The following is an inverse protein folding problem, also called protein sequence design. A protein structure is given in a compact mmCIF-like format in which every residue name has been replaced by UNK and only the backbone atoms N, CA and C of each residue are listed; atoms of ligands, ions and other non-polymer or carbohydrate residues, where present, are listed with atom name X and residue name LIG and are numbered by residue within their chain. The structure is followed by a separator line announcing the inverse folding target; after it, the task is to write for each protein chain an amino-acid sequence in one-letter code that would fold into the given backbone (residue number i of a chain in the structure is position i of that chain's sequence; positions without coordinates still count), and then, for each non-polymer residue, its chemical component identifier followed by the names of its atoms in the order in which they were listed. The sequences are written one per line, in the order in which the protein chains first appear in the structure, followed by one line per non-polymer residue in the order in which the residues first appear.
data_IF_148661158361
#
_entry.id   IF_148661158361
#
_cell.length_a   1.000
_cell.length_b   1.000
_cell.length_c   1.000
_cell.angle_alpha   90.00
_cell.angle_beta   90.00
_cell.angle_gamma   90.00
#
_symmetry.space_group_name_H-M   'P 1'
#
loop_
_entity.id
_entity.type
_entity.pdbx_description
1 polymer ?
#
# COMPACT_ATOMS: atom_id res chain seq x y z
N UNK A 1 -2.31 2.26 -21.00
CA UNK A 1 -0.82 2.33 -20.67
C UNK A 1 -0.68 2.70 -19.06
N UNK A 2 0.43 2.69 -18.80
CA UNK A 2 1.09 2.89 -17.48
C UNK A 2 2.54 2.74 -17.44
N UNK A 3 2.56 3.41 -16.11
CA UNK A 3 4.35 3.27 -15.81
C UNK A 3 4.47 3.52 -14.82
N UNK A 4 5.93 2.35 -13.96
CA UNK A 4 6.21 2.51 -12.70
C UNK A 4 7.40 2.76 -12.40
N UNK A 5 7.30 3.75 -11.27
CA UNK A 5 8.37 4.38 -10.50
C UNK A 5 8.66 3.94 -9.34
N UNK A 6 9.81 3.84 -8.76
CA UNK A 6 10.07 4.19 -7.39
C UNK A 6 9.82 6.08 -7.28
N UNK A 7 8.99 6.37 -5.81
CA UNK A 7 8.90 7.48 -5.29
C UNK A 7 10.09 7.85 -4.68
N UNK A 8 10.04 9.61 -4.87
CA UNK A 8 11.11 10.17 -3.97
C UNK A 8 10.41 10.96 -3.13
N UNK A 9 10.88 11.70 -2.18
CA UNK A 9 10.82 12.78 -1.31
C UNK A 9 9.75 13.85 -1.89
N UNK A 10 9.91 14.08 -3.23
CA UNK A 10 9.17 14.86 -4.35
C UNK A 10 7.66 14.67 -4.12
N UNK A 11 7.25 13.10 -4.12
CA UNK A 11 6.05 12.46 -4.05
C UNK A 11 5.75 12.42 -3.00
N UNK A 12 5.34 13.26 -1.50
CA UNK A 12 5.27 12.83 -0.82
C UNK A 12 3.63 13.23 -0.36
N UNK A 13 3.39 14.74 -1.30
CA UNK A 13 2.01 15.15 -1.30
C UNK A 13 1.11 14.15 -2.12
N UNK A 14 1.69 13.84 -3.48
CA UNK A 14 1.17 12.89 -4.25
C UNK A 14 0.61 11.39 -3.43
N UNK A 15 1.31 10.94 -2.65
CA UNK A 15 1.25 9.66 -1.93
C UNK A 15 -0.42 10.07 -0.63
N UNK A 16 -0.20 11.17 -0.17
CA UNK A 16 -0.68 11.48 0.64
C UNK A 16 -2.30 11.97 0.27
N UNK A 17 -2.23 12.26 -0.98
CA UNK A 17 -3.59 12.55 -1.69
C UNK A 17 -4.39 11.15 -1.84
N UNK A 18 -3.29 10.02 -2.68
CA UNK A 18 -3.89 9.00 -3.00
C UNK A 18 -4.42 8.33 -1.91
N UNK A 19 -3.54 8.03 -0.53
CA UNK A 19 -3.85 7.78 0.44
C UNK A 19 -5.35 8.12 1.33
N UNK A 20 -5.32 9.40 1.19
CA UNK A 20 -7.16 10.07 1.88
C UNK A 20 -8.07 9.66 0.83
N UNK A 21 -8.11 9.83 -0.30
CA UNK A 21 -8.96 9.75 -0.85
C UNK A 21 -9.18 7.81 -1.14
N UNK A 22 -8.44 7.04 -1.14
CA UNK A 22 -8.75 5.49 -1.12
C UNK A 22 -9.10 5.21 0.50
N UNK A 23 -8.56 5.99 1.18
CA UNK A 23 -8.82 5.26 2.88
C UNK A 23 -9.96 5.58 3.21
N UNK A 24 -10.92 7.19 2.72
CA UNK A 24 -12.16 7.71 3.47
C UNK A 24 -12.62 6.60 1.85
N UNK A 25 -13.14 6.21 1.03
CA UNK A 25 -13.78 5.03 0.13
C UNK A 25 -13.52 3.47 0.61
N UNK A 26 -12.68 3.04 1.32
CA UNK A 26 -12.31 1.66 2.09
C UNK A 26 -12.73 1.46 3.26
N UNK A 27 -12.56 2.56 4.20
CA UNK A 27 -12.94 2.10 5.44
C UNK A 27 -14.30 3.26 6.30
N UNK A 28 -14.88 4.14 5.11
CA UNK A 28 -15.71 4.61 5.62
C UNK A 28 -16.97 3.60 5.71
N UNK A 29 -17.00 2.70 5.31
CA UNK A 29 -18.39 1.11 5.76
C UNK A 29 -17.36 0.64 7.42
N UNK A 30 -16.73 0.88 7.55
CA UNK A 30 -16.10 -0.34 8.29
C UNK A 30 -15.68 0.74 9.48
N UNK A 31 -14.92 1.62 9.74
CA UNK A 31 -14.25 2.57 10.45
C UNK A 31 -15.06 3.87 10.96
N UNK A 32 -15.30 4.61 12.19
CA UNK A 32 -15.98 5.74 12.61
C UNK A 32 -14.76 6.35 11.88
N UNK A 33 -15.42 7.50 11.74
CA UNK A 33 -14.91 8.90 10.94
C UNK A 33 -13.81 9.83 11.65
N UNK A 34 -13.23 9.52 13.02
CA UNK A 34 -12.98 10.04 14.22
C UNK A 34 -11.81 9.08 13.47
N UNK A 35 -11.78 7.60 13.86
CA UNK A 35 -10.74 6.74 13.71
C UNK A 35 -9.98 6.72 12.49
N UNK A 36 -10.77 7.08 11.55
CA UNK A 36 -10.56 7.02 9.59
C UNK A 36 -9.43 8.33 9.79
N UNK A 37 -9.72 10.04 10.70
CA UNK A 37 -9.04 10.62 10.16
C UNK A 37 -7.90 10.67 11.55
N UNK A 38 -8.00 10.07 12.67
CA UNK A 38 -6.62 9.61 13.00
C UNK A 38 -5.23 8.75 12.42
N UNK A 39 -6.04 7.51 11.76
CA UNK A 39 -5.05 6.89 11.30
C UNK A 39 -4.39 7.67 10.44
N UNK A 40 -5.14 8.49 9.27
CA UNK A 40 -4.63 8.92 8.33
C UNK A 40 -3.30 10.04 9.12
N UNK A 41 -3.49 10.50 9.95
CA UNK A 41 -2.58 11.52 10.55
C UNK A 41 -1.54 10.70 10.90
N UNK A 42 -1.58 9.69 11.73
CA UNK A 42 -0.87 9.14 12.48
C UNK A 42 0.52 7.99 11.34
N UNK A 43 -0.57 7.41 9.78
CA UNK A 43 0.23 6.78 9.12
C UNK A 43 0.76 7.55 8.13
N UNK A 44 0.15 8.38 7.60
CA UNK A 44 0.51 9.41 6.62
C UNK A 44 0.61 10.60 6.40
N UNK A 45 0.66 10.88 7.57
CA UNK A 45 1.71 12.65 8.07
C UNK A 45 2.72 12.96 7.07
N UNK A 46 2.73 13.83 6.52
CA UNK A 46 3.95 14.52 5.65
C UNK A 46 5.07 14.19 5.84
N UNK A 47 5.39 14.71 7.02
CA UNK A 47 6.99 14.31 7.79
C UNK A 47 7.54 12.51 7.62
N UNK A 48 6.21 11.41 8.19
CA UNK A 48 6.28 10.10 8.29
C UNK A 48 6.44 9.69 6.79
N UNK A 49 5.86 10.16 5.86
CA UNK A 49 6.16 9.65 4.59
C UNK A 49 7.17 10.59 3.98
N UNK A 50 7.48 11.58 3.89
CA UNK A 50 8.89 12.36 3.60
C UNK A 50 9.85 11.53 4.33
N UNK A 51 10.18 10.82 5.57
CA UNK A 51 10.96 10.69 6.69
C UNK A 51 11.36 8.72 5.72
N UNK A 52 10.23 8.17 5.89
CA UNK A 52 10.36 6.64 5.14
C UNK A 52 11.05 7.08 3.34
N UNK A 53 10.69 8.07 2.80
CA UNK A 53 11.03 8.35 1.40
C UNK A 53 12.52 8.81 1.63
N UNK A 54 12.94 9.31 2.37
CA UNK A 54 14.55 10.07 2.47
C UNK A 54 15.56 9.05 3.35
N UNK A 55 15.12 8.01 4.23
CA UNK A 55 15.81 7.10 4.88
C UNK A 55 15.43 5.45 4.28
N UNK A 56 14.79 5.33 3.28
CA UNK A 56 14.74 3.94 3.10
C UNK A 56 14.22 3.40 3.57
N UNK A 57 13.23 3.49 4.17
CA UNK A 57 12.81 2.28 5.85
C UNK A 57 11.22 1.58 4.82
N UNK A 58 10.74 2.22 3.96
CA UNK A 58 10.00 1.60 3.45
C UNK A 58 10.16 2.16 1.64
N UNK A 59 10.36 1.30 0.65
CA UNK A 59 10.28 1.32 -0.43
C UNK A 59 9.00 1.76 -1.40
N UNK A 60 8.61 3.20 -1.74
CA UNK A 60 7.13 3.43 -2.66
C UNK A 60 7.30 3.19 -4.02
N UNK A 61 6.58 2.66 -4.41
CA UNK A 61 6.48 2.17 -6.18
C UNK A 61 4.88 3.12 -6.21
N UNK A 62 4.84 3.94 -7.50
CA UNK A 62 4.04 4.62 -7.64
C UNK A 62 3.80 4.16 -9.32
N UNK A 63 2.49 3.75 -9.67
CA UNK A 63 1.76 3.69 -10.64
C UNK A 63 1.54 5.06 -11.55
N UNK A 64 1.53 5.36 -12.91
CA UNK A 64 1.35 6.86 -13.52
C UNK A 64 1.10 6.50 -14.62
N UNK A 65 -0.15 6.83 -14.46
CA UNK A 65 -0.91 6.84 -16.11
C UNK A 65 -0.14 8.00 -17.11
N UNK A 66 0.36 8.39 -18.44
CA UNK A 66 1.15 9.24 -18.60
C UNK A 66 0.17 9.73 -19.45
N UNK A 67 0.48 11.29 -19.81
CA UNK A 67 0.04 11.90 -20.12
C UNK A 67 -1.31 12.08 -21.93
N UNK A 68 -2.19 11.79 -21.56
CA UNK A 68 -2.97 11.64 -23.11
C UNK A 68 -2.37 12.47 -24.24
N UNK A 69 -1.95 13.84 -23.88
CA UNK A 69 -1.13 14.32 -25.10
C UNK A 69 0.12 15.34 -24.07
N UNK A 70 0.79 15.68 -25.73
CA UNK A 70 2.27 16.43 -25.20
C UNK A 70 2.06 17.74 -24.25
N UNK A 71 1.07 18.29 -24.10
CA UNK A 71 0.67 19.82 -23.27
C UNK A 71 -0.01 18.61 -22.02
N UNK A 72 -0.32 17.56 -21.70
CA UNK A 72 -1.01 16.96 -20.35
C UNK A 72 0.15 16.84 -19.80
N UNK A 73 -0.32 16.56 -18.46
CA UNK A 73 0.39 15.84 -17.19
C UNK A 73 0.40 14.42 -17.13
N UNK A 74 1.48 13.92 -16.76
CA UNK A 74 1.44 12.70 -16.38
C UNK A 74 0.51 12.38 -14.52
N UNK A 75 -0.28 11.68 -14.68
CA UNK A 75 -1.20 11.56 -13.54
C UNK A 75 -0.70 10.57 -12.64
N UNK A 76 -0.04 10.50 -11.26
CA UNK A 76 0.11 9.22 -10.38
C UNK A 76 -1.29 8.56 -9.71
N UNK A 77 -1.59 7.38 -10.07
CA UNK A 77 -3.05 6.69 -9.70
C UNK A 77 -3.14 5.70 -8.66
N UNK A 78 -1.76 5.39 -8.03
CA UNK A 78 -1.84 4.46 -7.28
C UNK A 78 -0.39 3.94 -7.01
N UNK A 79 -0.41 3.51 -5.32
CA UNK A 79 1.23 3.21 -5.13
C UNK A 79 1.07 1.91 -4.27
N UNK A 80 2.42 1.53 -4.26
CA UNK A 80 2.64 0.25 -2.94
C UNK A 80 3.83 0.79 -2.27
N UNK A 81 3.76 0.39 -0.96
CA UNK A 81 5.04 0.47 -0.33
C UNK A 81 5.26 -0.75 0.53
N UNK A 82 6.59 -1.04 -0.02
CA UNK A 82 7.14 -2.57 0.99
C UNK A 82 8.85 -2.28 1.63
N UNK A 83 8.78 -3.27 2.51
CA UNK A 83 10.35 -3.28 3.28
C UNK A 83 10.30 -4.54 3.59
N UNK A 84 11.63 -5.08 4.04
CA UNK A 84 12.05 -6.44 4.90
C UNK A 84 11.34 -6.51 6.21
N UNK A 85 10.95 -7.57 6.81
CA UNK A 85 10.33 -6.88 8.38
C UNK A 85 11.84 -6.39 9.12
N UNK A 86 11.09 -6.47 10.28
CA UNK A 86 12.49 -5.63 11.42
C UNK A 86 12.47 -7.18 12.12
N UNK A 87 11.74 -7.66 12.73
CA UNK A 87 11.69 -8.79 13.21
C UNK A 87 12.32 -10.26 12.38
N UNK A 88 12.28 -10.21 10.91
CA UNK A 88 12.73 -10.64 10.23
C UNK A 88 12.85 -10.67 8.83
N UNK A 89 13.84 -10.25 8.30
CA UNK A 89 14.36 -9.49 7.32
C UNK A 89 14.37 -10.56 5.91
N UNK A 90 14.30 -11.86 5.69
CA UNK A 90 13.71 -13.06 5.20
C UNK A 90 12.79 -12.66 4.57
N UNK A 91 11.78 -12.22 5.42
CA UNK A 91 10.17 -11.80 4.50
C UNK A 91 10.00 -10.18 4.39
N UNK A 92 9.67 -10.14 3.24
CA UNK A 92 9.07 -8.86 3.06
C UNK A 92 8.18 -8.86 3.11
N UNK A 93 7.69 -7.96 3.44
CA UNK A 93 5.83 -7.02 3.76
C UNK A 93 5.95 -6.00 2.97
N UNK A 94 4.53 -6.03 2.34
CA UNK A 94 3.52 -4.92 1.48
C UNK A 94 2.91 -4.57 2.46
N UNK A 95 3.05 -2.90 3.01
CA UNK A 95 2.62 -2.16 3.81
C UNK A 95 1.58 -1.70 3.32
N UNK A 96 1.47 -1.26 2.47
CA UNK A 96 0.83 -0.04 1.72
C UNK A 96 0.19 -0.62 0.27
N UNK A 97 -0.71 -0.73 0.03
CA UNK A 97 -1.31 -0.94 -1.73
C UNK A 97 -3.11 0.10 -1.91
N UNK A 98 -2.52 0.54 -2.24
CA UNK A 98 -3.63 1.59 -2.91
C UNK A 98 -4.06 2.37 -4.09
N UNK A 99 -5.12 2.52 -5.05
CA UNK A 99 -5.30 2.60 -6.36
C UNK A 99 -6.32 3.69 -5.65
N UNK A 100 -6.17 4.50 -6.59
CA UNK A 100 -7.50 5.65 -6.96
C UNK A 100 -9.19 5.19 -7.21
N UNK A 101 -10.32 5.76 -6.64
CA UNK A 101 -11.05 4.57 -6.52
C UNK A 101 -11.88 5.00 -8.16
N UNK A 102 -11.43 6.08 -8.71
CA UNK A 102 -11.88 6.11 -10.28
C UNK A 102 -10.68 5.06 -11.15
N UNK A 103 -10.14 4.42 -10.76
CA UNK A 103 -9.39 3.34 -10.99
C UNK A 103 -9.73 1.94 -10.96
N UNK A 104 -10.53 1.75 -10.58
CA UNK A 104 -11.39 0.49 -10.24
C UNK A 104 -11.68 -0.56 -11.35
N UNK A 105 -11.48 -1.61 -11.30
CA UNK A 105 -11.43 -2.10 -13.03
C UNK A 105 -10.22 -2.00 -13.66
N UNK A 106 -9.30 -1.90 -13.71
CA UNK A 106 -7.66 -1.71 -14.70
C UNK A 106 -6.90 -2.94 -14.20
N UNK A 107 -7.09 -3.05 -13.31
CA UNK A 107 -5.93 -4.11 -12.62
C UNK A 107 -4.82 -3.63 -11.70
N UNK A 108 -4.76 -2.06 -11.49
CA UNK A 108 -3.47 -2.01 -11.61
C UNK A 108 -2.87 -2.05 -10.09
N UNK A 109 -3.77 -2.82 -8.47
CA UNK A 109 -3.74 -3.25 -7.95
C UNK A 109 -2.90 -5.03 -8.21
N UNK A 110 -3.12 -5.72 -9.23
CA UNK A 110 -2.33 -7.23 -9.24
C UNK A 110 -1.18 -6.00 -10.66
N UNK A 111 -1.21 -5.41 -10.65
CA UNK A 111 0.25 -5.02 -11.37
C UNK A 111 1.08 -4.42 -10.86
N UNK A 112 0.69 -3.68 -9.04
CA UNK A 112 1.66 -3.00 -8.71
C UNK A 112 1.78 -4.56 -7.23
N UNK A 113 1.14 -4.82 -7.15
CA UNK A 113 1.54 -6.29 -6.30
C UNK A 113 2.72 -7.26 -6.66
N UNK A 114 2.20 -7.38 -8.19
CA UNK A 114 3.71 -8.48 -8.73
C UNK A 114 4.76 -7.55 -9.29
N UNK A 115 4.70 -6.51 -9.18
CA UNK A 115 6.20 -5.34 -9.26
C UNK A 115 7.02 -5.75 -7.60
N UNK A 116 5.83 -5.40 -6.64
CA UNK A 116 6.89 -5.78 -5.30
C UNK A 116 7.39 -7.37 -5.38
N UNK A 117 6.16 -8.16 -6.12
CA UNK A 117 6.63 -9.47 -6.04
C UNK A 117 7.38 -9.96 -6.61
N UNK A 118 8.03 -9.31 -7.70
CA UNK A 118 9.47 -8.88 -8.19
C UNK A 118 10.87 -8.51 -8.00
N UNK A 119 10.63 -7.50 -7.05
CA UNK A 119 11.55 -6.77 -6.32
C UNK A 119 11.70 -7.33 -5.23
N UNK A 120 11.21 -8.48 -4.40
CA UNK A 120 11.66 -9.11 -3.40
C UNK A 120 12.18 -10.43 -3.84
N UNK A 121 11.91 -11.12 -4.82
CA UNK A 121 12.88 -12.20 -5.30
C UNK A 121 14.12 -11.35 -6.08
N UNK A 122 14.02 -10.44 -6.30
CA UNK A 122 15.13 -9.70 -6.95
C UNK A 122 16.23 -9.60 -6.13
N UNK A 123 15.88 -9.14 -4.25
CA UNK A 123 16.20 -9.45 -3.33
C UNK A 123 16.88 -10.44 -2.67
N UNK A 124 16.46 -11.64 -3.50
CA UNK A 124 16.99 -12.85 -2.89
C UNK A 124 15.88 -13.64 -1.93
N UNK A 125 14.62 -12.69 -2.02
CA UNK A 125 13.46 -13.17 -0.71
C UNK A 125 12.69 -14.08 -1.56
N UNK A 126 11.77 -15.08 -0.58
CA UNK A 126 10.65 -15.59 -1.45
C UNK A 126 9.37 -15.36 -0.63
N UNK A 127 9.18 -14.95 0.19
CA UNK A 127 7.91 -14.55 1.04
C UNK A 127 7.74 -13.55 1.27
N UNK A 128 6.02 -12.98 0.69
CA UNK A 128 5.70 -11.60 0.81
C UNK A 128 5.06 -11.63 1.76
N UNK A 129 4.67 -10.87 3.33
CA UNK A 129 3.29 -10.93 3.85
C UNK A 129 2.68 -9.31 3.43
N UNK A 130 1.35 -9.24 4.43
CA UNK A 130 0.28 -8.68 4.39
C UNK A 130 -0.27 -8.21 5.37
N UNK A 131 -0.85 -7.29 5.73
CA UNK A 131 -2.20 -7.11 6.40
C UNK A 131 -2.97 -6.46 5.71
N UNK A 132 -4.41 -7.34 6.56
CA UNK A 132 -5.47 -6.70 5.79
C UNK A 132 -6.44 -6.66 7.12
N UNK A 133 -7.53 -5.34 7.25
CA UNK A 133 -8.21 -5.29 7.88
C UNK A 133 -9.33 -6.65 7.56
N UNK A 134 -10.14 -7.23 9.22
CA UNK A 134 -10.79 -8.87 8.29
C UNK A 134 -11.73 -7.95 7.95
N UNK A 135 -12.23 -6.92 8.14
CA UNK A 135 -13.80 -6.91 7.01
C UNK A 135 -13.41 -5.53 6.12
N UNK A 136 -12.18 -5.87 5.64
CA UNK A 136 -11.87 -5.12 4.25
C UNK A 136 -11.81 -6.30 3.17
N UNK A 137 -12.87 -5.20 2.47
CA UNK A 137 -13.29 -6.65 0.92
C UNK A 137 -11.77 -7.00 0.11
N UNK A 138 -10.57 -6.01 0.36
CA UNK A 138 -9.72 -6.27 -0.15
C UNK A 138 -9.01 -7.56 0.08
N UNK A 139 -9.58 -8.40 1.34
CA UNK A 139 -8.84 -9.69 1.40
C UNK A 139 -9.19 -10.78 0.64
N UNK A 140 -10.20 -10.60 -0.46
CA UNK A 140 -10.71 -11.53 -1.15
C UNK A 140 -9.90 -11.49 -2.59
N UNK A 141 -9.49 -9.63 -2.74
CA UNK A 141 -8.48 -9.90 -4.00
C UNK A 141 -6.75 -10.67 -4.08
N UNK A 142 -6.66 -9.94 -2.40
CA UNK A 142 -5.03 -11.32 -2.03
C UNK A 142 -5.19 -12.94 -1.99
N UNK A 143 -6.51 -13.01 -1.57
CA UNK A 143 -6.53 -14.63 -1.92
C UNK A 143 -6.44 -14.84 -3.23
N UNK A 144 -6.99 -14.49 -4.35
CA UNK A 144 -6.97 -14.43 -5.49
C UNK A 144 -5.61 -14.60 -6.28
N UNK A 145 -5.11 -13.53 -5.63
CA UNK A 145 -3.49 -13.65 -5.64
C UNK A 145 -2.42 -14.62 -5.37
N UNK A 146 -3.29 -15.40 -4.57
CA UNK A 146 -2.37 -16.61 -3.75
C UNK A 146 -2.16 -16.59 -2.03
N UNK A 147 -2.25 -15.45 -1.68
CA UNK A 147 -2.34 -15.02 -0.47
C UNK A 147 -3.26 -15.83 0.60
N UNK A 148 -2.65 -16.59 1.60
CA UNK A 148 -3.14 -17.16 2.70
C UNK A 148 -3.28 -16.46 4.45
N UNK A 149 -4.67 -16.08 5.02
CA UNK A 149 -3.86 -15.76 6.86
C UNK A 149 -3.72 -16.81 7.40
N UNK A 150 -2.04 -16.40 7.91
CA UNK A 150 -1.08 -16.99 8.25
C UNK A 150 -1.70 -16.90 10.58
N UNK A 151 -2.03 -15.64 10.49
CA UNK A 151 -2.37 -15.24 11.76
C UNK A 151 -3.38 -14.06 11.64
N UNK A 152 -4.08 -13.74 13.19
CA UNK A 152 -4.48 -12.59 13.04
C UNK A 152 -3.79 -11.61 13.88
N UNK A 153 -4.12 -10.89 13.90
CA UNK A 153 -3.13 -9.11 14.79
C UNK A 153 -3.55 -7.97 15.09
N UNK A 154 -3.95 -8.54 16.54
CA UNK A 154 -4.48 -6.91 17.04
C UNK A 154 -3.72 -5.72 16.77
N UNK A 155 -3.61 -4.76 16.29
CA UNK A 155 -2.70 -3.24 16.07
C UNK A 155 -3.10 -2.35 16.70
N UNK A 156 -2.44 -1.78 18.26
CA UNK A 156 -2.64 -0.27 18.53
C UNK A 156 -2.30 0.51 17.88
N UNK A 157 -3.66 1.72 17.78
CA UNK A 157 -2.77 2.94 16.85
C UNK A 157 -3.52 4.05 17.95
N UNK A 158 -2.81 4.58 18.64
CA UNK A 158 -3.21 5.64 19.59
C UNK A 158 -4.57 5.09 20.13
N UNK A 159 -5.83 5.38 20.30
CA UNK A 159 -6.84 4.79 21.31
C UNK A 159 -7.29 3.92 20.47
N UNK A 160 -7.00 3.45 19.27
CA UNK A 160 -7.99 2.87 18.48
C UNK A 160 -7.26 1.18 17.70
N UNK A 161 -8.00 0.64 17.18
CA UNK A 161 -7.04 -0.76 17.18
C UNK A 161 -7.76 -1.12 15.74
N UNK A 162 -7.03 -1.78 14.95
CA UNK A 162 -6.84 -2.13 13.76
C UNK A 162 -6.56 -3.83 13.89
N UNK A 163 -7.83 -4.07 13.62
CA UNK A 163 -7.69 -6.26 13.56
C UNK A 163 -7.75 -6.45 12.44
N UNK A 164 -6.49 -6.70 12.20
CA UNK A 164 -5.97 -7.30 10.86
C UNK A 164 -5.77 -9.02 11.12
N UNK A 165 -6.15 -9.56 9.49
CA UNK A 165 -5.61 -10.75 9.35
C UNK A 165 -3.58 -10.56 8.82
N UNK A 166 -2.99 -11.30 9.07
CA UNK A 166 -1.38 -11.06 8.38
C UNK A 166 -1.76 -12.53 7.37
N UNK A 167 -1.61 -12.26 6.42
CA UNK A 167 -1.25 -12.69 5.12
C UNK A 167 0.16 -12.95 4.38
N UNK A 168 0.20 -14.36 4.24
CA UNK A 168 1.21 -14.48 3.35
C UNK A 168 1.19 -15.17 1.88
N UNK A 169 2.41 -14.97 1.00
CA UNK A 169 2.31 -15.69 -0.34
C UNK A 169 3.98 -15.99 -0.01
N UNK A 170 4.21 -17.67 -0.56
CA UNK A 170 5.88 -18.27 -1.17
C UNK A 170 5.64 -18.15 -2.19
N UNK A 171 6.78 -17.23 -2.39
CA UNK A 171 7.20 -17.11 -3.86
C UNK A 171 7.51 -18.23 -4.71
#
# INVERSE_FOLDING_TARGET
MYLIREATPDDTEIIRTIAEKTWWAAYSPILEKEQIAFMLDEIYSARKIASQLSHNTQTYLLLVEPAASPDGKDKPVAFAAYSPREEDPQIYKLHKLYCLPETQGKGYGKILINAVIQKTLEAGKHTLDLNVNRYNKAKSFYEKMGFVVVYEEDIPIGPYWMNDYVMRKEL
#
